data_IF_405171067681
#
_entry.id   IF_405171067681
#
_cell.length_a   1.000
_cell.length_b   1.000
_cell.length_c   1.000
_cell.angle_alpha   90.00
_cell.angle_beta   90.00
_cell.angle_gamma   90.00
#
_symmetry.space_group_name_H-M   'P 1'
#
loop_
_entity.id
_entity.type
_entity.pdbx_description
1 polymer ?
#
# COMPACT_ATOMS: atom_id res chain seq x y z
N UNK A 1 -13.39 -4.88 21.81
CA UNK A 1 -13.54 -5.08 20.39
C UNK A 1 -14.55 -6.65 20.51
N UNK A 2 -14.35 -7.69 21.40
CA UNK A 2 -15.11 -8.93 21.51
C UNK A 2 -16.83 -8.39 22.29
N UNK A 3 -16.88 -7.11 22.81
CA UNK A 3 -18.11 -6.75 22.98
C UNK A 3 -18.81 -6.23 22.15
N UNK A 4 -18.17 -5.51 21.16
CA UNK A 4 -18.77 -4.60 19.34
C UNK A 4 -18.76 -5.29 18.67
N UNK A 5 -18.37 -6.72 18.09
CA UNK A 5 -18.19 -7.79 17.29
C UNK A 5 -18.13 -9.28 18.02
N UNK A 6 -19.32 -9.42 18.56
CA UNK A 6 -19.46 -10.88 19.17
C UNK A 6 -19.73 -12.20 18.10
N UNK A 7 -18.77 -13.05 17.90
CA UNK A 7 -18.53 -13.87 16.70
C UNK A 7 -17.43 -13.86 15.78
N UNK A 8 -17.21 -12.13 15.58
CA UNK A 8 -16.25 -11.84 14.02
C UNK A 8 -14.90 -12.40 14.46
N UNK A 9 -14.32 -12.75 13.07
CA UNK A 9 -12.50 -13.35 12.97
C UNK A 9 -11.98 -11.70 12.86
N UNK A 10 -11.38 -11.88 13.85
CA UNK A 10 -10.06 -10.93 14.24
C UNK A 10 -8.98 -11.11 12.99
N UNK A 11 -8.13 -10.41 12.49
CA UNK A 11 -7.39 -10.72 11.71
C UNK A 11 -6.64 -9.83 11.67
N UNK A 12 -5.10 -9.40 11.79
CA UNK A 12 -4.31 -8.23 11.88
C UNK A 12 -3.50 -8.58 10.39
N UNK A 13 -3.82 -7.59 9.63
CA UNK A 13 -2.94 -7.56 8.37
C UNK A 13 -2.19 -6.45 9.01
N UNK A 14 -1.54 -5.98 9.72
CA UNK A 14 -0.79 -4.91 9.53
C UNK A 14 0.92 -5.64 9.38
N UNK A 15 2.05 -4.71 9.33
CA UNK A 15 3.40 -4.82 8.77
C UNK A 15 3.44 -6.11 9.57
N UNK A 16 3.21 -6.23 11.22
CA UNK A 16 3.56 -7.47 12.02
C UNK A 16 2.65 -8.33 12.37
N UNK A 17 1.59 -8.62 11.58
CA UNK A 17 0.70 -9.69 11.95
C UNK A 17 1.77 -10.82 11.60
N UNK A 18 0.32 -12.07 11.98
CA UNK A 18 0.96 -13.55 11.36
C UNK A 18 1.01 -13.50 10.37
N UNK A 19 1.55 -15.06 9.59
CA UNK A 19 1.11 -15.63 8.54
C UNK A 19 -0.08 -16.03 8.87
N UNK A 20 -1.18 -16.07 7.57
CA UNK A 20 -0.93 -15.54 6.62
C UNK A 20 -0.88 -14.05 6.18
N UNK A 21 -1.53 -13.57 6.97
CA UNK A 21 -2.32 -11.94 6.85
C UNK A 21 -1.50 -11.05 6.85
N UNK A 22 -0.51 -10.93 7.46
CA UNK A 22 0.84 -9.83 6.72
C UNK A 22 1.22 -10.10 5.48
N UNK A 23 0.75 -10.99 4.75
CA UNK A 23 0.93 -10.81 3.47
C UNK A 23 0.17 -9.45 2.67
N UNK A 24 -1.05 -9.16 3.44
CA UNK A 24 -1.31 -8.13 2.98
C UNK A 24 -1.21 -6.87 3.27
N UNK A 25 -0.04 -6.72 3.99
CA UNK A 25 0.99 -5.21 4.57
C UNK A 25 1.04 -4.90 2.89
N UNK A 26 1.38 -3.30 2.42
CA UNK A 26 2.25 -3.17 1.33
C UNK A 26 3.96 -2.99 1.80
N UNK A 27 3.91 -3.46 2.83
CA UNK A 27 5.04 -3.37 3.21
C UNK A 27 5.74 -4.82 2.88
N UNK A 28 4.93 -5.90 2.79
CA UNK A 28 5.70 -7.65 2.12
C UNK A 28 5.88 -7.38 1.01
N UNK A 29 7.17 -7.99 1.20
CA UNK A 29 7.86 -7.77 -0.18
C UNK A 29 7.54 -9.30 -1.43
N UNK A 30 6.74 -9.01 -2.18
CA UNK A 30 5.83 -9.77 -2.81
C UNK A 30 7.09 -9.79 -4.38
N UNK A 31 8.19 -9.21 -4.59
CA UNK A 31 8.67 -8.97 -5.92
C UNK A 31 7.82 -9.07 -6.76
N UNK A 32 8.46 -8.31 -7.86
CA UNK A 32 7.47 -8.34 -9.51
C UNK A 32 6.28 -6.61 -9.36
N UNK A 33 5.78 -6.36 -8.04
CA UNK A 33 4.92 -4.77 -7.96
C UNK A 33 5.01 -4.08 -9.34
N UNK A 34 4.42 -3.99 -10.08
CA UNK A 34 4.41 -3.05 -11.23
C UNK A 34 4.60 -1.63 -11.08
N UNK A 35 5.30 -0.66 -11.00
CA UNK A 35 6.15 0.43 -11.07
C UNK A 35 5.09 1.29 -12.13
N UNK A 36 4.08 1.66 -11.78
CA UNK A 36 3.25 2.79 -12.30
C UNK A 36 3.78 3.30 -13.62
N UNK A 37 3.48 4.03 -14.76
CA UNK A 37 4.24 4.64 -15.73
C UNK A 37 5.95 4.20 -15.90
N UNK A 38 6.25 3.22 -15.39
CA UNK A 38 7.41 2.73 -15.52
C UNK A 38 7.54 1.13 -16.41
N UNK A 39 7.40 1.46 -17.92
CA UNK A 39 7.30 0.20 -18.34
C UNK A 39 8.14 -0.82 -18.04
N UNK A 40 8.08 -1.93 -17.98
CA UNK A 40 8.79 -3.29 -17.48
C UNK A 40 9.55 -2.97 -16.39
N UNK A 41 9.22 -2.33 -15.39
CA UNK A 41 9.83 -1.60 -14.07
C UNK A 41 9.26 -2.38 -12.84
N UNK A 42 9.69 -3.13 -11.74
CA UNK A 42 8.98 -4.06 -10.89
C UNK A 42 9.92 -3.86 -9.43
N UNK A 43 8.94 -3.58 -8.58
CA UNK A 43 9.46 -3.52 -6.86
C UNK A 43 9.16 -4.80 -6.06
N UNK A 44 9.81 -4.50 -4.65
CA UNK A 44 9.60 -5.83 -4.16
C UNK A 44 8.21 -5.59 -3.14
N UNK A 45 7.39 -4.35 -3.05
CA UNK A 45 6.83 -4.04 -2.59
C UNK A 45 5.97 -2.95 -2.82
N UNK A 46 4.59 -2.61 -2.29
CA UNK A 46 3.71 -1.20 -2.55
C UNK A 46 4.54 0.03 -2.14
N UNK A 47 4.39 -0.06 -0.63
CA UNK A 47 5.71 0.41 0.05
C UNK A 47 6.70 1.34 -1.12
N UNK A 48 7.62 -0.14 -1.63
CA UNK A 48 9.06 -0.02 -2.44
C UNK A 48 8.71 0.92 -3.53
N UNK A 49 7.19 1.02 -4.29
CA UNK A 49 6.72 1.63 -4.95
C UNK A 49 7.08 3.16 -5.10
N UNK A 50 6.11 3.21 -3.65
CA UNK A 50 5.90 4.34 -3.36
C UNK A 50 6.58 5.21 -2.67
N UNK A 51 7.48 4.49 -2.39
CA UNK A 51 9.31 5.63 -1.52
C UNK A 51 10.13 5.63 -2.55
N UNK A 52 10.26 4.90 -3.95
CA UNK A 52 10.69 5.22 -4.71
C UNK A 52 10.21 6.64 -5.59
N UNK A 53 8.74 6.31 -6.02
CA UNK A 53 8.42 7.63 -6.42
C UNK A 53 8.03 9.08 -6.07
N UNK A 54 8.48 8.67 -4.87
CA UNK A 54 8.24 10.04 -3.86
C UNK A 54 8.96 10.93 -4.12
N UNK A 55 8.71 11.95 -4.52
CA UNK A 55 10.04 13.57 -4.52
C UNK A 55 9.58 14.20 -3.63
N UNK A 56 10.69 15.00 -2.72
CA UNK A 56 11.20 15.67 -1.60
C UNK A 56 11.72 16.87 -2.26
N UNK A 57 11.32 18.15 -1.43
CA UNK A 57 12.91 19.32 -2.16
C UNK A 57 13.89 19.15 -2.50
N UNK A 58 14.59 18.45 -1.22
CA UNK A 58 16.25 18.49 -1.77
C UNK A 58 16.35 16.56 -2.47
N UNK A 59 15.20 15.90 -2.77
CA UNK A 59 15.74 14.89 -3.19
C UNK A 59 14.56 14.32 -4.17
N UNK A 60 14.82 13.90 -5.48
CA UNK A 60 14.60 13.36 -6.79
C UNK A 60 13.62 11.67 -6.22
N UNK A 61 13.30 11.11 -6.84
CA UNK A 61 13.06 9.18 -6.98
C UNK A 61 14.26 8.69 -6.67
N UNK A 62 13.86 7.63 -6.18
CA UNK A 62 15.28 6.57 -5.38
C UNK A 62 14.86 5.44 -5.83
N UNK A 63 15.02 4.86 -7.09
CA UNK A 63 15.02 3.66 -7.32
C UNK A 63 15.76 2.38 -6.03
N UNK A 64 16.14 2.96 -5.74
CA UNK A 64 17.12 2.14 -4.80
C UNK A 64 15.90 1.35 -3.83
N UNK A 65 15.05 2.24 -3.47
CA UNK A 65 13.43 1.57 -2.89
C UNK A 65 13.04 0.24 -3.50
N UNK A 66 12.86 0.36 -4.58
CA UNK A 66 12.06 -1.02 -4.69
C UNK A 66 12.84 -1.86 -5.01
N UNK A 67 13.92 -2.39 -4.26
CA UNK A 67 14.73 -3.52 -4.40
C UNK A 67 14.97 -3.90 -2.98
N UNK A 68 13.95 -3.12 -1.85
CA UNK A 68 14.56 -3.45 -0.30
C UNK A 68 13.35 -4.32 0.13
N UNK A 69 13.80 -5.84 0.37
CA UNK A 69 12.82 -6.20 0.99
C UNK A 69 12.57 -6.96 2.25
N UNK A 70 13.10 -5.96 3.17
CA UNK A 70 12.56 -5.66 4.58
C UNK A 70 12.28 -4.43 5.13
N UNK A 71 11.57 -4.24 6.05
CA UNK A 71 11.11 -2.61 6.78
C UNK A 71 12.28 -1.61 7.06
N UNK A 72 13.65 -1.78 6.72
CA UNK A 72 14.74 -1.19 6.89
C UNK A 72 15.38 -0.44 5.90
N UNK A 73 15.05 0.72 6.31
CA UNK A 73 15.56 1.84 5.21
C UNK A 73 14.68 1.85 4.33
N UNK A 74 13.04 1.47 4.23
CA UNK A 74 12.47 1.73 2.93
C UNK A 74 11.85 2.93 2.98
N UNK A 75 11.27 3.68 4.04
CA UNK A 75 10.78 4.89 4.02
C UNK A 75 11.70 6.19 3.92
N UNK A 76 11.45 7.00 3.32
CA UNK A 76 11.94 8.50 3.20
C UNK A 76 11.25 9.32 3.87
N UNK A 77 11.89 10.31 4.53
CA UNK A 77 11.30 11.09 5.55
C UNK A 77 11.43 12.64 5.53
N UNK A 78 10.62 13.81 5.61
CA UNK A 78 11.05 15.05 5.74
C UNK A 78 11.96 15.57 6.40
N UNK A 79 12.36 15.18 7.58
CA UNK A 79 13.20 15.07 8.45
C UNK A 79 15.05 14.94 7.64
N UNK A 80 15.13 14.33 6.56
CA UNK A 80 16.46 14.07 5.89
C UNK A 80 16.40 14.52 4.37
N UNK A 81 14.87 14.91 3.76
CA UNK A 81 15.15 15.10 2.31
C UNK A 81 14.34 16.30 2.30
N UNK A 82 13.85 16.99 3.23
CA UNK A 82 12.98 18.33 3.10
C UNK A 82 11.15 17.95 3.22
N UNK A 83 10.56 18.84 2.65
CA UNK A 83 9.13 18.54 2.36
C UNK A 83 8.96 18.01 1.19
N UNK A 84 7.80 17.32 1.35
CA UNK A 84 7.37 16.26 0.46
C UNK A 84 6.56 17.12 -0.73
N UNK A 85 7.10 16.93 -2.22
CA UNK A 85 6.69 17.73 -3.16
C UNK A 85 5.50 17.29 -3.58
N UNK A 86 5.71 15.65 -3.90
CA UNK A 86 4.63 14.78 -4.53
C UNK A 86 5.00 13.11 -5.13
N UNK A 87 4.92 12.93 -5.94
CA UNK A 87 5.42 11.98 -6.50
C UNK A 87 5.42 11.78 -8.12
N UNK A 88 6.43 11.11 -8.60
CA UNK A 88 6.70 11.34 -9.78
C UNK A 88 5.68 10.61 -10.93
N UNK A 89 5.34 11.00 -11.98
CA UNK A 89 4.67 9.61 -12.58
C UNK A 89 5.48 8.83 -13.67
N UNK A 90 5.92 8.09 -12.92
CA UNK A 90 7.23 7.39 -13.32
C UNK A 90 8.75 7.41 -12.85
N UNK A 91 9.57 6.37 -13.07
CA UNK A 91 10.86 6.58 -12.63
C UNK A 91 11.07 8.09 -12.91
N UNK A 92 11.33 7.89 -14.96
CA UNK A 92 11.27 8.99 -15.84
C UNK A 92 10.42 9.80 -16.49
N UNK A 93 9.80 10.11 -15.99
CA UNK A 93 8.73 10.66 -15.92
C UNK A 93 8.90 12.34 -15.89
N UNK A 94 8.09 13.03 -16.63
CA UNK A 94 8.43 14.47 -16.08
C UNK A 94 7.64 15.17 -15.63
N UNK A 95 5.97 14.34 -15.12
CA UNK A 95 4.77 14.99 -14.07
C UNK A 95 5.09 14.22 -12.76
N UNK A 96 5.04 15.63 -11.91
CA UNK A 96 4.43 15.25 -10.58
C UNK A 96 3.30 15.23 -10.13
N UNK A 97 2.84 13.90 -9.59
CA UNK A 97 1.72 14.12 -9.21
C UNK A 97 1.56 14.53 -8.03
N UNK A 98 0.53 15.51 -7.68
CA UNK A 98 -0.11 15.89 -6.34
C UNK A 98 -0.63 14.65 -5.37
N UNK A 99 -0.43 15.02 -3.87
CA UNK A 99 -0.55 13.53 -3.22
C UNK A 99 -1.98 12.73 -3.50
N UNK A 100 -3.21 13.53 -3.46
CA UNK A 100 -4.24 12.62 -4.07
C UNK A 100 -4.15 11.61 -5.54
N UNK A 101 -3.72 12.82 -6.52
CA UNK A 101 -3.77 12.18 -7.57
C UNK A 101 -2.36 10.83 -7.69
N UNK A 102 -1.39 11.12 -7.12
CA UNK A 102 -0.58 9.95 -6.48
C UNK A 102 -1.20 8.86 -5.88
N UNK A 103 -1.77 8.96 -5.12
CA UNK A 103 -2.63 7.88 -4.79
C UNK A 103 -3.72 7.03 -5.18
N UNK A 104 -4.59 7.75 -6.27
CA UNK A 104 -5.06 7.15 -7.21
C UNK A 104 -4.27 6.13 -8.65
N UNK A 105 -3.76 6.92 -8.69
CA UNK A 105 -3.00 6.59 -10.17
C UNK A 105 -1.21 6.20 -9.68
N UNK A 106 -0.26 6.03 -8.46
CA UNK A 106 -0.10 5.15 -8.57
C UNK A 106 -0.43 4.28 -6.85
N UNK A 107 -0.60 4.59 -6.01
CA UNK A 107 -0.69 3.56 -4.88
C UNK A 107 -1.99 2.39 -4.92
N UNK A 108 -3.32 3.09 -5.43
CA UNK A 108 -4.20 2.03 -5.38
C UNK A 108 -3.84 1.11 -6.76
N UNK A 109 -3.13 1.41 -8.02
CA UNK A 109 -3.12 0.33 -9.04
C UNK A 109 -2.20 -0.62 -8.67
N UNK A 110 -1.25 -0.15 -7.95
CA UNK A 110 0.08 -0.99 -7.22
C UNK A 110 -0.58 -2.03 -6.48
N UNK A 111 -1.26 -1.38 -5.71
CA UNK A 111 -2.32 -2.03 -4.70
C UNK A 111 -3.41 -3.38 -4.94
N UNK A 112 -4.15 -3.03 -5.80
CA UNK A 112 -4.87 -3.72 -6.32
C UNK A 112 -4.35 -4.52 -7.24
N UNK A 113 -3.22 -4.67 -7.84
CA UNK A 113 -2.07 -4.94 -9.07
C UNK A 113 -1.78 -6.37 -7.81
N UNK A 114 -1.52 -6.45 -6.58
CA UNK A 114 -0.72 -7.51 -5.43
C UNK A 114 -2.29 -8.03 -4.89
N UNK A 115 -3.32 -7.70 -4.48
CA UNK A 115 -4.28 -8.25 -4.23
C UNK A 115 -4.71 -9.50 -5.50
N UNK A 116 -4.84 -8.73 -6.16
CA UNK A 116 -4.92 -9.58 -7.58
C UNK A 116 -4.37 -11.04 -8.01
N UNK A 117 -3.18 -11.03 -7.30
CA UNK A 117 -2.04 -11.42 -8.31
C UNK A 117 -1.32 -12.47 -6.78
N UNK A 118 -1.12 -11.47 -6.13
CA UNK A 118 0.14 -11.78 -4.94
C UNK A 118 -0.72 -13.21 -3.71
N UNK A 119 -1.77 -11.88 -3.49
CA UNK A 119 -2.57 -12.64 -2.05
C UNK A 119 -4.20 -12.93 -3.09
N UNK A 120 -4.50 -13.24 -3.96
CA UNK A 120 -6.50 -13.99 -4.50
C UNK A 120 -6.18 -14.79 -3.59
N UNK A 121 -5.09 -15.72 -3.44
CA UNK A 121 -5.61 -17.13 -2.15
C UNK A 121 -6.52 -16.36 -0.91
N UNK A 122 -5.86 -16.04 -0.53
CA UNK A 122 -5.78 -14.99 0.98
C UNK A 122 -7.42 -14.19 0.30
N UNK A 123 -7.33 -13.73 -0.71
CA UNK A 123 -9.02 -13.14 -0.90
C UNK A 123 -9.84 -13.72 -0.55
N UNK A 124 -10.00 -14.76 -1.35
CA UNK A 124 -10.75 -15.77 -1.06
C UNK A 124 -11.08 -16.48 -0.32
N UNK A 125 -9.76 -16.52 0.98
CA UNK A 125 -10.18 -17.26 2.39
C UNK A 125 -10.97 -16.57 3.23
N UNK A 126 -10.42 -14.75 2.96
CA UNK A 126 -11.33 -13.68 3.59
C UNK A 126 -12.26 -13.99 3.36
N UNK A 127 -13.05 -14.19 1.96
CA UNK A 127 -14.69 -13.87 1.84
C UNK A 127 -15.27 -14.62 2.46
N UNK A 128 -14.57 -16.67 2.48
CA UNK A 128 -15.27 -17.41 3.25
C UNK A 128 -15.47 -16.86 4.57
N UNK A 129 -15.02 -16.15 5.38
CA UNK A 129 -14.94 -16.02 7.09
C UNK A 129 -15.61 -15.89 7.57
N UNK A 130 -16.58 -15.25 7.11
CA UNK A 130 -17.86 -14.56 7.52
C UNK A 130 -18.23 -13.29 7.66
N UNK A 131 -18.37 -12.92 8.91
CA UNK A 131 -17.95 -11.51 9.42
C UNK A 131 -16.07 -11.07 9.93
N UNK A 132 -15.61 -10.34 9.59
CA UNK A 132 -14.21 -9.82 9.91
C UNK A 132 -13.71 -8.50 10.02
N UNK A 133 -12.99 -8.53 10.90
CA UNK A 133 -12.53 -7.24 11.61
C UNK A 133 -10.91 -7.00 11.33
N UNK A 134 -10.42 -6.58 10.18
CA UNK A 134 -9.24 -6.30 10.21
C UNK A 134 -8.27 -5.28 11.01
N UNK A 135 -7.25 -5.29 11.38
CA UNK A 135 -6.57 -5.03 12.32
C UNK A 135 -5.42 -3.92 11.24
N UNK A 136 -5.40 -2.98 11.07
CA UNK A 136 -4.12 -2.07 10.94
C UNK A 136 -3.46 -0.53 11.73
N UNK A 137 -2.93 -0.13 11.62
CA UNK A 137 -2.26 1.23 12.08
C UNK A 137 -3.42 2.69 12.02
N UNK A 138 -4.25 2.53 10.85
CA UNK A 138 -5.01 4.00 10.85
C UNK A 138 -6.08 2.81 9.82
N UNK A 139 -7.77 3.72 10.43
CA UNK A 139 -8.61 3.23 10.17
C UNK A 139 -9.57 4.15 8.48
N UNK A 140 -8.86 5.20 8.21
CA UNK A 140 -8.93 5.59 6.77
C UNK A 140 -9.21 5.10 6.15
N UNK A 141 -10.59 4.73 5.62
CA UNK A 141 -10.98 4.00 4.11
C UNK A 141 -11.07 4.90 3.24
N UNK A 142 -11.35 6.29 3.40
CA UNK A 142 -11.40 7.55 2.47
C UNK A 142 -10.34 7.71 1.62
N UNK A 143 -10.66 7.08 0.06
CA UNK A 143 -9.43 8.46 -0.63
C UNK A 143 -9.07 9.37 -0.71
N UNK A 144 -10.18 10.24 -0.92
CA UNK A 144 -10.40 11.75 -0.81
C UNK A 144 -10.00 12.00 0.66
N UNK A 145 -9.99 11.72 1.41
CA UNK A 145 -9.74 12.43 2.91
C UNK A 145 -7.75 12.08 2.94
N UNK A 146 -7.29 13.24 2.69
CA UNK A 146 -5.84 13.82 2.16
C UNK A 146 -5.55 13.93 3.76
N UNK A 147 -6.36 13.80 4.98
CA UNK A 147 -5.47 14.34 6.29
C UNK A 147 -4.94 13.50 6.93
N UNK A 148 -5.32 12.17 6.34
CA UNK A 148 -4.75 10.74 7.11
C UNK A 148 -4.38 9.77 6.11
N UNK A 149 -3.53 8.99 7.15
CA UNK A 149 -3.05 8.31 5.57
C UNK A 149 -3.92 7.18 5.38
N UNK A 150 -4.12 6.40 3.86
CA UNK A 150 -5.09 5.08 3.56
C UNK A 150 -4.86 4.39 4.66
N UNK A 151 -5.94 3.27 5.27
CA UNK A 151 -6.21 2.09 5.41
C UNK A 151 -5.78 1.30 4.49
N UNK A 152 -4.73 0.26 4.59
CA UNK A 152 -4.62 -1.12 3.59
C UNK A 152 -5.88 -1.83 3.90
N UNK A 153 -6.03 -2.41 5.83
CA UNK A 153 -7.37 -3.05 6.23
C UNK A 153 -8.54 -2.54 5.36
N UNK A 154 -9.01 -1.22 5.41
CA UNK A 154 -10.55 -0.70 4.99
C UNK A 154 -9.82 -1.32 3.16
N UNK A 155 -9.00 -1.12 2.39
CA UNK A 155 -8.88 -1.29 0.88
C UNK A 155 -8.93 -2.83 0.79
N UNK A 156 -8.21 -3.29 1.79
CA UNK A 156 -8.57 -4.74 1.77
C UNK A 156 -10.39 -5.44 1.80
N UNK A 157 -10.84 -4.35 2.68
CA UNK A 157 -12.35 -4.69 2.99
C UNK A 157 -12.86 -4.84 1.64
N UNK A 158 -12.72 -3.16 1.38
CA UNK A 158 -13.45 -3.07 -0.16
C UNK A 158 -13.32 -4.07 -1.32
N UNK A 159 -12.14 -4.50 -1.77
CA UNK A 159 -11.97 -4.89 -2.43
C UNK A 159 -12.28 -6.63 -2.48
N UNK A 160 -12.55 -7.32 -0.95
CA UNK A 160 -12.80 -8.10 -0.69
C UNK A 160 -14.75 -8.83 -1.17
N UNK A 161 -15.30 -7.24 -1.04
CA UNK A 161 -16.59 -7.43 -1.31
C UNK A 161 -16.99 -6.13 -2.31
N UNK A 162 -15.61 -5.93 -3.05
CA UNK A 162 -15.95 -5.78 -4.46
C UNK A 162 -16.45 -4.31 -5.21
N UNK A 163 -15.80 -3.28 -3.82
CA UNK A 163 -16.52 -1.94 -3.80
C UNK A 163 -15.26 -1.09 -3.99
N UNK A 164 -14.18 -1.43 -4.70
CA UNK A 164 -12.61 -1.05 -5.19
C UNK A 164 -13.01 0.50 -5.64
N UNK A 165 -12.14 1.60 -4.56
CA UNK A 165 -12.18 2.78 -5.08
C UNK A 165 -11.57 3.41 -6.29
#
# INVERSE_FOLDING_TARGET
>A
MEAEWPGAVVLDVTSRGPLPWVRFSPFYPHGGVSVPFSDGVTGESVEGVWQALKVFEDADVDPSRLAITSMKGIKRTVRRYGPVRGHRAGLDGAELLPYGRARREIYLPAYRWVLEHKVADLVEELRGLGEVVLLDYTANGDVDDLSKPLSHAALVGAFAEGRWP
#
